data_IF_045055061525
#
_entry.id   IF_045055061525
#
_cell.length_a   1.000
_cell.length_b   1.000
_cell.length_c   1.000
_cell.angle_alpha   90.00
_cell.angle_beta   90.00
_cell.angle_gamma   90.00
#
_symmetry.space_group_name_H-M   'P 1'
#
loop_
_entity.id
_entity.type
_entity.pdbx_description
1 polymer ?
#
# COMPACT_ATOMS: atom_id res chain seq x y z
N UNK A 1 -13.47 1.90 1.74
CA UNK A 1 -12.45 1.77 1.85
C UNK A 1 -11.37 0.77 1.85
N UNK A 2 -10.56 0.79 0.77
CA UNK A 2 -9.62 -0.62 1.13
C UNK A 2 -8.12 -0.05 0.88
N UNK A 3 -6.81 -0.60 1.68
CA UNK A 3 -5.59 -0.44 1.05
C UNK A 3 -4.81 -1.31 1.17
N UNK A 4 -3.95 -1.29 0.07
CA UNK A 4 -3.16 -2.34 -0.54
C UNK A 4 -1.69 -1.79 -0.70
N UNK A 5 -0.66 -2.88 0.13
CA UNK A 5 0.60 -2.43 -0.37
C UNK A 5 1.19 -4.04 -1.04
N UNK A 6 2.09 -3.77 -2.08
CA UNK A 6 2.94 -4.25 -3.01
C UNK A 6 4.19 -4.08 -2.83
N UNK A 7 4.67 -4.84 -3.31
CA UNK A 7 6.38 -4.77 -3.05
C UNK A 7 6.90 -4.23 -4.92
N UNK A 8 7.84 -3.78 -5.04
CA UNK A 8 8.31 -3.61 -5.74
C UNK A 8 8.82 -5.00 -7.21
N UNK A 9 7.97 -5.93 -6.62
CA UNK A 9 8.03 -7.62 -7.82
C UNK A 9 6.84 -7.58 -7.86
N UNK A 10 5.49 -6.88 -7.60
CA UNK A 10 3.66 -6.88 -7.83
C UNK A 10 3.53 -7.61 -6.84
N UNK A 11 4.12 -7.97 -5.72
CA UNK A 11 3.16 -8.70 -5.08
C UNK A 11 2.80 -8.12 -3.69
N UNK A 12 1.31 -8.54 -3.88
CA UNK A 12 0.42 -7.73 -2.45
C UNK A 12 1.13 -8.36 -1.27
N UNK A 13 1.63 -7.44 -0.53
CA UNK A 13 2.63 -7.54 0.47
C UNK A 13 1.08 -7.90 2.06
N UNK A 14 0.56 -6.55 2.15
CA UNK A 14 -0.40 -5.91 2.67
C UNK A 14 -1.89 -5.75 2.37
N UNK A 15 -3.12 -6.04 3.22
CA UNK A 15 -4.37 -5.75 2.75
C UNK A 15 -5.16 -5.18 3.89
N UNK A 16 -5.96 -4.14 3.63
CA UNK A 16 -6.75 -3.78 4.91
C UNK A 16 -8.04 -3.33 4.24
N UNK A 17 -9.20 -3.32 5.37
CA UNK A 17 -10.44 -2.97 4.90
C UNK A 17 -11.03 -1.64 5.98
N UNK A 18 -10.41 -0.38 5.34
CA UNK A 18 -11.19 0.74 5.96
C UNK A 18 -9.94 0.96 7.09
N UNK A 19 -8.96 0.84 6.91
CA UNK A 19 -7.79 1.08 8.17
C UNK A 19 -8.09 2.87 8.11
N UNK A 20 -7.73 3.74 9.53
CA UNK A 20 -6.98 5.18 9.06
C UNK A 20 -5.80 5.24 8.88
N UNK A 21 -4.30 3.86 9.22
CA UNK A 21 -3.41 4.20 8.96
C UNK A 21 -2.91 2.32 8.87
N UNK A 22 -1.65 2.67 7.79
CA UNK A 22 -0.80 1.77 7.66
C UNK A 22 0.45 1.58 7.84
N UNK A 23 1.04 0.16 8.43
CA UNK A 23 2.41 0.26 8.45
C UNK A 23 3.22 -0.35 7.17
N UNK A 24 4.11 0.21 6.81
CA UNK A 24 4.72 -0.58 5.49
C UNK A 24 5.61 -1.35 6.18
N UNK A 25 6.18 -2.62 5.55
CA UNK A 25 7.23 -3.67 5.83
C UNK A 25 8.41 -3.13 6.12
N UNK A 26 8.80 -3.96 8.03
CA UNK A 26 9.86 -3.92 8.22
C UNK A 26 11.61 -3.46 7.03
N UNK A 27 11.05 -4.44 6.14
CA UNK A 27 12.46 -4.56 4.73
C UNK A 27 12.12 -3.01 3.99
N UNK A 28 13.64 -2.57 3.72
CA UNK A 28 13.90 -1.55 3.27
C UNK A 28 13.52 -1.79 1.19
N UNK A 29 12.90 -0.82 1.09
CA UNK A 29 12.61 -1.09 -0.52
C UNK A 29 11.33 -0.24 -1.14
N UNK A 30 10.82 -0.74 -2.37
CA UNK A 30 9.97 0.21 -2.84
C UNK A 30 9.30 -0.41 -2.57
N UNK A 31 7.79 0.25 -2.39
CA UNK A 31 6.45 0.05 -2.27
C UNK A 31 5.40 0.35 -2.90
N UNK A 32 4.48 0.01 -3.34
CA UNK A 32 3.46 0.59 -4.44
C UNK A 32 2.22 0.61 -3.23
N UNK A 33 1.39 1.31 -2.95
CA UNK A 33 0.24 1.79 -2.07
C UNK A 33 -0.54 2.12 -2.75
N UNK A 34 -2.11 1.21 -2.80
CA UNK A 34 -3.25 1.72 -3.48
C UNK A 34 -4.34 2.19 -2.24
N UNK A 35 -5.22 3.19 -2.52
CA UNK A 35 -6.17 3.57 -1.53
C UNK A 35 -7.38 3.79 -2.48
N UNK A 36 -8.09 2.38 -2.16
CA UNK A 36 -9.40 2.64 -3.03
C UNK A 36 -10.66 2.73 -1.96
N UNK A 37 -11.35 4.15 -2.03
CA UNK A 37 -12.42 4.49 -1.99
C UNK A 37 -13.29 4.46 -2.85
N UNK A 38 -15.00 4.69 -2.52
CA UNK A 38 -15.60 4.92 -3.09
C UNK A 38 -15.85 6.65 -4.28
N UNK A 39 -15.28 7.05 -4.25
CA UNK A 39 -14.69 8.16 -5.33
C UNK A 39 -13.63 7.88 -5.65
N UNK A 40 -12.66 6.89 -5.64
CA UNK A 40 -11.71 6.29 -7.06
C UNK A 40 -10.90 5.41 -6.34
N UNK A 41 -9.65 5.25 -6.92
CA UNK A 41 -8.42 4.56 -6.89
C UNK A 41 -7.66 5.52 -6.97
N UNK A 42 -6.25 5.88 -5.65
CA UNK A 42 -5.32 5.95 -5.57
C UNK A 42 -3.88 5.28 -5.56
N UNK A 43 -2.81 5.84 -6.27
CA UNK A 43 -1.49 5.17 -6.03
C UNK A 43 -0.38 5.62 -5.83
N UNK A 44 -0.08 5.45 -4.91
CA UNK A 44 1.49 6.06 -4.52
C UNK A 44 2.40 5.71 -4.23
N UNK A 45 3.98 5.96 -4.78
CA UNK A 45 5.03 4.81 -4.46
C UNK A 45 5.72 5.58 -3.47
N UNK A 46 6.15 4.35 -2.42
CA UNK A 46 7.34 4.85 -1.03
C UNK A 46 8.50 4.05 -0.87
N UNK A 47 9.69 4.95 -0.85
CA UNK A 47 10.82 4.10 -0.72
C UNK A 47 10.86 4.40 1.17
N UNK A 48 11.47 3.22 1.37
CA UNK A 48 11.70 3.03 2.56
C UNK A 48 13.03 2.81 2.92
N UNK A 49 13.89 3.93 3.60
CA UNK A 49 15.56 3.81 3.63
C UNK A 49 16.07 3.28 4.79
#
# INVERSE_FOLDING_TARGET
QKIQVWDAAGKLVQESNAPEFIWLPERKGVYLVTVTTNKGKMVEKVVRE
#
